data_IF_354554022629
#
_entry.id   IF_354554022629
#
_cell.length_a   1.000
_cell.length_b   1.000
_cell.length_c   1.000
_cell.angle_alpha   90.00
_cell.angle_beta   90.00
_cell.angle_gamma   90.00
#
_symmetry.space_group_name_H-M   'P 1'
#
loop_
_entity.id
_entity.type
_entity.pdbx_description
1 polymer ?
#
# COMPACT_ATOMS: atom_id res chain seq x y z
N UNK A 1 2.37 -4.28 -11.69
CA UNK A 1 2.87 -2.99 -10.75
C UNK A 1 4.28 -3.30 -10.80
N UNK A 2 5.27 -2.20 -11.09
CA UNK A 2 6.82 -2.67 -10.54
C UNK A 2 6.75 -1.66 -8.81
N UNK A 3 7.73 -2.41 -8.77
CA UNK A 3 7.88 -2.01 -7.13
C UNK A 3 9.47 -1.68 -6.91
N UNK A 4 9.75 -0.62 -6.31
CA UNK A 4 11.41 -0.14 -5.92
C UNK A 4 11.49 0.04 -4.14
N UNK A 5 12.64 -0.02 -3.58
CA UNK A 5 12.85 -0.42 -2.59
C UNK A 5 13.94 0.64 -2.23
N UNK A 6 14.03 1.76 -1.77
CA UNK A 6 15.48 2.68 -1.53
C UNK A 6 16.21 2.32 -2.89
N UNK A 7 15.56 2.52 -4.04
CA UNK A 7 15.69 2.49 -5.57
C UNK A 7 16.10 1.54 -5.94
N UNK A 8 16.22 0.53 -5.53
CA UNK A 8 16.23 -0.90 -6.36
C UNK A 8 15.26 -1.73 -6.45
N UNK A 9 14.81 -1.90 -7.33
CA UNK A 9 13.98 -2.78 -7.92
C UNK A 9 13.25 -4.23 -7.74
N UNK A 10 12.85 -4.25 -7.34
CA UNK A 10 12.53 -5.30 -5.83
C UNK A 10 11.40 -6.69 -6.84
N UNK A 11 10.16 -5.65 -7.52
CA UNK A 11 9.16 -6.86 -8.42
C UNK A 11 9.01 -6.00 -9.47
N UNK A 12 8.36 -6.59 -11.17
CA UNK A 12 7.84 -6.11 -12.02
C UNK A 12 6.67 -6.80 -11.88
N UNK A 13 6.33 -7.45 -11.73
CA UNK A 13 5.17 -8.42 -11.62
C UNK A 13 4.03 -8.60 -10.30
N UNK A 14 3.87 -7.83 -9.68
CA UNK A 14 2.71 -7.66 -8.87
C UNK A 14 1.56 -7.34 -9.41
N UNK A 15 0.50 -8.59 -9.15
CA UNK A 15 -0.20 -8.68 -9.80
C UNK A 15 -1.77 -7.62 -9.39
N UNK A 16 -1.83 -8.29 -7.94
CA UNK A 16 -3.08 -7.78 -6.99
C UNK A 16 -2.77 -6.58 -6.73
N UNK A 17 -1.72 -6.99 -5.43
CA UNK A 17 -1.99 -5.76 -4.37
C UNK A 17 -0.11 -5.98 -3.70
N UNK A 18 0.06 -5.28 -3.10
CA UNK A 18 1.26 -5.10 -1.53
C UNK A 18 0.80 -5.05 -0.41
N UNK A 19 0.96 -5.20 0.54
CA UNK A 19 0.82 -4.60 1.74
C UNK A 19 2.06 -4.46 2.33
N UNK A 20 2.27 -3.22 2.85
CA UNK A 20 3.46 -2.68 3.55
C UNK A 20 2.55 -2.29 5.23
N UNK A 21 3.52 -3.42 5.93
CA UNK A 21 3.02 -3.32 7.79
C UNK A 21 4.44 -3.41 8.26
N UNK A 22 4.06 -3.55 9.48
CA UNK A 22 4.92 -3.69 10.52
C UNK A 22 4.96 -5.36 10.97
N UNK A 23 5.84 -5.88 10.23
CA UNK A 23 6.49 -7.43 10.81
C UNK A 23 5.47 -8.16 11.70
N UNK A 24 5.33 -7.75 13.00
CA UNK A 24 4.65 -7.99 14.06
C UNK A 24 3.01 -7.30 13.76
N UNK A 25 2.47 -7.99 13.66
CA UNK A 25 0.74 -7.56 13.03
C UNK A 25 0.21 -6.88 14.81
N UNK A 26 0.68 -7.08 16.01
CA UNK A 26 -0.09 -6.86 16.81
C UNK A 26 0.60 -5.37 17.18
N UNK A 27 1.89 -4.67 16.02
CA UNK A 27 2.88 -3.49 16.35
C UNK A 27 2.02 -2.37 15.85
N UNK A 28 2.07 -1.43 15.44
CA UNK A 28 1.44 -0.10 14.85
C UNK A 28 2.60 -0.25 13.95
N UNK A 29 1.97 -0.08 12.54
CA UNK A 29 2.85 0.67 11.55
C UNK A 29 2.77 1.98 10.98
N UNK A 30 3.88 2.91 11.02
CA UNK A 30 4.21 3.99 10.92
C UNK A 30 4.72 4.38 9.28
N UNK A 31 3.80 5.54 8.77
CA UNK A 31 4.17 5.37 7.22
C UNK A 31 3.94 7.17 6.84
N UNK A 32 4.99 7.29 5.74
CA UNK A 32 4.16 8.95 5.42
C UNK A 32 3.94 8.27 3.44
N UNK A 33 2.55 8.97 3.45
CA UNK A 33 2.00 8.71 1.34
C UNK A 33 1.57 9.75 1.30
N UNK A 34 2.05 10.37 0.14
CA UNK A 34 1.38 11.89 -0.36
C UNK A 34 1.52 13.15 0.72
N UNK A 35 2.49 13.33 1.38
CA UNK A 35 3.10 14.03 2.14
C UNK A 35 2.67 13.93 3.36
N UNK A 36 1.67 13.31 3.73
CA UNK A 36 0.48 12.88 5.36
C UNK A 36 1.20 12.01 6.23
N UNK A 37 1.47 11.98 7.03
CA UNK A 37 2.10 10.91 8.09
C UNK A 37 0.49 9.79 8.90
N UNK A 38 0.43 8.73 9.00
CA UNK A 38 -0.29 7.49 9.10
C UNK A 38 -0.03 7.00 10.11
N UNK A 39 -0.48 6.57 11.39
CA UNK A 39 -0.19 5.69 12.23
C UNK A 39 -1.18 5.05 12.04
N UNK A 40 -0.99 2.81 11.71
CA UNK A 40 -2.22 2.73 11.20
C UNK A 40 -2.02 0.82 11.54
N UNK A 41 -2.47 -0.08 10.64
CA UNK A 41 -1.80 -1.62 10.57
C UNK A 41 -1.53 -1.56 9.66
N UNK A 42 -1.18 -0.35 8.78
CA UNK A 42 -0.51 -0.79 7.50
C UNK A 42 -1.25 -0.30 6.19
N UNK A 43 -0.30 -0.08 4.74
CA UNK A 43 -0.94 0.43 3.64
C UNK A 43 -1.23 -0.87 2.69
N UNK A 44 -2.70 -1.04 2.25
CA UNK A 44 -2.61 -1.48 0.66
C UNK A 44 -2.40 -0.84 -0.46
N UNK A 45 -1.54 -1.07 -1.47
CA UNK A 45 -1.40 -0.91 -2.69
C UNK A 45 -1.69 -1.80 -3.55
N UNK A 46 -3.38 -1.63 -3.75
CA UNK A 46 -3.69 -2.21 -5.26
C UNK A 46 -3.68 -1.84 -6.67
N UNK A 47 -3.65 -2.65 -7.55
CA UNK A 47 -3.70 -2.63 -9.16
C UNK A 47 -5.30 -2.37 -9.57
N UNK A 48 -5.54 -2.54 -10.56
CA UNK A 48 -7.07 -2.80 -11.21
C UNK A 48 -7.67 -3.82 -10.94
N UNK A 49 -6.11 -4.80 -11.52
CA UNK A 49 -6.67 -5.99 -10.95
C UNK A 49 -7.30 -6.53 -9.92
N UNK A 50 -6.94 -6.43 -8.67
CA UNK A 50 -6.63 -6.52 -7.36
C UNK A 50 -7.60 -5.89 -6.17
N UNK A 51 -8.45 -5.20 -7.52
CA UNK A 51 -9.08 -3.86 -6.63
C UNK A 51 -10.46 -4.41 -5.78
N UNK A 52 -10.67 -5.60 -6.54
CA UNK A 52 -11.95 -6.23 -6.50
C UNK A 52 -11.94 -7.37 -4.36
N UNK A 53 -10.64 -7.51 -4.16
CA UNK A 53 -10.64 -8.16 -2.94
C UNK A 53 -10.04 -7.46 -1.73
N UNK A 54 -9.09 -7.79 -1.14
CA UNK A 54 -8.80 -6.58 0.07
C UNK A 54 -8.85 -5.25 0.06
N UNK A 55 -8.54 -5.06 -1.08
CA UNK A 55 -8.86 -3.46 -1.52
C UNK A 55 -10.11 -2.89 -1.15
N UNK A 56 -10.96 -3.15 -2.04
CA UNK A 56 -12.33 -2.89 -1.69
C UNK A 56 -13.33 -3.02 -0.21
N UNK A 57 -12.75 -4.50 0.37
CA UNK A 57 -13.24 -4.91 1.79
C UNK A 57 -12.39 -3.84 2.81
N UNK A 58 -11.17 -3.30 2.84
CA UNK A 58 -11.10 -2.02 3.45
C UNK A 58 -11.05 -0.45 3.41
N UNK A 59 -12.35 -0.37 2.39
CA UNK A 59 -12.91 0.49 1.81
C UNK A 59 -12.17 1.68 0.60
N UNK A 60 -11.63 0.80 -0.48
CA UNK A 60 -10.84 1.09 -1.82
C UNK A 60 -12.18 1.05 -2.04
N UNK A 61 -11.79 1.63 -3.40
CA UNK A 61 -12.56 1.44 -4.83
C UNK A 61 -12.64 0.35 -5.55
N UNK A 62 -13.18 -0.29 -6.75
CA UNK A 62 -13.48 -1.32 -7.74
C UNK A 62 -12.95 -0.34 -9.01
N UNK A 63 -11.65 -0.90 -9.38
CA UNK A 63 -10.85 -0.35 -10.50
C UNK A 63 -11.08 -1.20 -12.08
N UNK A 64 -11.03 -0.63 -12.80
CA UNK A 64 -11.20 -1.35 -14.29
C UNK A 64 -9.53 -2.33 -14.08
N UNK A 65 -9.55 -3.69 -14.70
CA UNK A 65 -8.75 -4.14 -14.13
C UNK A 65 -7.24 -3.79 -15.41
N UNK A 66 -7.82 -3.16 -16.29
CA UNK A 66 -6.81 -1.93 -17.34
C UNK A 66 -6.35 -0.59 -16.65
N UNK A 67 -6.85 -0.28 -15.30
CA UNK A 67 -6.65 0.59 -14.93
C UNK A 67 -4.86 0.87 -14.90
N UNK A 68 -4.36 1.78 -15.26
CA UNK A 68 -3.43 2.93 -15.02
C UNK A 68 -3.22 3.29 -13.60
N UNK A 69 -4.11 3.28 -12.65
CA UNK A 69 -4.06 3.85 -11.67
C UNK A 69 -4.27 2.90 -10.27
N UNK A 70 -3.08 3.12 -9.82
CA UNK A 70 -2.78 2.34 -8.05
C UNK A 70 -3.83 3.09 -7.28
N UNK A 71 -4.21 2.20 -6.01
CA UNK A 71 -4.73 2.84 -5.04
C UNK A 71 -4.13 2.32 -3.68
N UNK A 72 -3.81 3.83 -3.04
CA UNK A 72 -3.26 3.15 -1.64
C UNK A 72 -4.60 3.51 -0.72
N UNK A 73 -4.80 2.09 0.01
CA UNK A 73 -6.02 2.21 1.85
C UNK A 73 -5.22 2.19 2.86
N UNK A 74 -5.32 2.71 3.75
CA UNK A 74 -4.95 2.77 4.84
C UNK A 74 -6.08 1.82 5.70
N UNK A 75 -4.98 1.06 6.64
CA UNK A 75 -5.69 -0.30 7.30
C UNK A 75 -5.62 0.48 8.81
N UNK A 76 -6.70 0.89 9.32
CA UNK A 76 -7.32 0.80 10.76
C UNK A 76 -6.60 2.06 11.20
N UNK A 77 -6.53 2.99 10.48
CA UNK A 77 -5.96 4.41 10.99
C UNK A 77 -6.19 4.59 12.09
N UNK A 78 -4.79 5.21 12.91
CA UNK A 78 -5.45 5.47 14.26
C UNK A 78 -6.09 6.75 14.43
N UNK A 79 -7.53 6.74 14.96
CA UNK A 79 -8.22 7.76 14.83
C UNK A 79 -8.13 8.37 16.51
N UNK A 80 -7.11 9.26 16.49
CA UNK A 80 -6.88 10.06 18.11
C UNK A 80 -7.77 10.82 17.96
N UNK A 81 -8.09 10.93 19.21
CA UNK A 81 -9.31 11.99 19.54
C UNK A 81 -8.18 12.74 19.69
N UNK A 82 -8.42 14.05 19.15
CA UNK A 82 -7.97 15.32 19.32
C UNK A 82 -8.51 15.65 20.93
N UNK A 83 -7.45 16.74 21.84
CA UNK A 83 -7.92 17.05 23.40
C UNK A 83 -9.48 17.84 23.13
N UNK A 84 -10.10 18.22 21.57
CA UNK A 84 -11.35 18.21 22.06
C UNK A 84 -12.37 17.62 21.60
N UNK A 85 -12.38 16.06 21.30
CA UNK A 85 -12.88 14.92 21.39
C UNK A 85 -13.62 15.04 19.86
N UNK A 86 -12.87 15.18 18.83
CA UNK A 86 -13.30 14.82 17.32
C UNK A 86 -12.74 14.42 16.80
N UNK A 87 -13.47 12.89 16.42
CA UNK A 87 -12.47 11.79 15.74
C UNK A 87 -11.86 12.47 14.15
N UNK A 88 -11.11 12.24 13.73
CA UNK A 88 -9.90 12.24 12.96
C UNK A 88 -10.90 11.33 12.04
N UNK A 89 -11.09 12.19 10.30
CA UNK A 89 -11.86 11.48 8.94
C UNK A 89 -11.48 10.63 9.06
N UNK A 90 -12.54 9.41 8.69
CA UNK A 90 -11.33 7.97 7.66
C UNK A 90 -10.85 8.31 6.24
N UNK A 91 -9.94 7.92 6.23
CA UNK A 91 -8.99 8.12 5.28
C UNK A 91 -9.55 7.81 3.95
N UNK A 92 -9.50 8.68 3.23
CA UNK A 92 -9.70 8.18 1.76
C UNK A 92 -8.95 7.39 1.25
N UNK A 93 -9.05 6.56 0.26
CA UNK A 93 -8.62 5.91 -0.56
C UNK A 93 -7.51 7.25 -1.20
N UNK A 94 -6.05 7.33 -1.75
CA UNK A 94 -5.02 7.79 -2.70
C UNK A 94 -4.68 6.99 -4.06
N UNK A 95 -5.14 7.87 -4.72
CA UNK A 95 -5.32 7.14 -6.34
C UNK A 95 -3.51 8.37 -6.97
N UNK A 96 -2.95 7.34 -7.45
CA UNK A 96 -1.82 8.22 -8.79
C UNK A 96 -1.69 7.06 -9.61
N UNK A 97 -0.77 6.89 -11.09
CA UNK A 97 -0.03 6.40 -11.66
C UNK A 97 1.10 5.90 -10.73
N UNK A 98 1.64 6.73 -10.10
CA UNK A 98 2.72 6.68 -8.99
C UNK A 98 2.53 6.61 -7.63
N UNK A 99 2.79 5.90 -6.65
CA UNK A 99 2.88 6.27 -4.88
C UNK A 99 3.86 6.15 -4.58
N UNK A 100 4.31 6.75 -3.50
CA UNK A 100 5.60 6.60 -2.94
C UNK A 100 5.25 7.00 -1.59
N UNK A 101 5.78 5.60 -0.66
CA UNK A 101 5.45 5.45 0.38
C UNK A 101 7.11 5.63 1.04
N UNK A 102 7.42 6.30 2.46
CA UNK A 102 8.29 6.25 3.17
C UNK A 102 7.86 5.65 4.22
N UNK A 103 9.08 4.69 4.68
CA UNK A 103 8.76 3.89 6.20
C UNK A 103 8.72 4.40 7.25
N UNK A 104 8.25 4.96 8.41
CA UNK A 104 8.30 5.73 9.45
C UNK A 104 8.44 3.97 10.37
N UNK A 105 8.76 2.71 10.05
CA UNK A 105 8.41 1.51 10.83
C UNK A 105 9.87 1.42 10.77
N UNK A 106 10.71 0.72 12.16
CA UNK A 106 12.13 0.21 12.07
C UNK A 106 11.88 -1.22 10.98
N UNK A 107 11.02 -1.70 11.44
CA UNK A 107 10.68 -3.13 11.15
C UNK A 107 9.32 -3.47 10.65
N UNK A 108 9.68 -3.17 8.92
CA UNK A 108 8.58 -3.51 8.35
C UNK A 108 8.74 -4.56 7.75
N UNK A 109 7.64 -5.17 6.53
CA UNK A 109 7.47 -5.52 5.61
C UNK A 109 6.39 -5.46 4.87
N UNK A 110 6.93 -5.57 3.30
CA UNK A 110 6.37 -5.73 2.09
C UNK A 110 6.05 -6.82 1.96
N UNK A 111 4.66 -7.49 1.52
CA UNK A 111 3.91 -8.60 1.29
C UNK A 111 3.62 -8.18 -0.29
N UNK A 112 3.84 -9.18 -1.36
CA UNK A 112 3.35 -9.18 -2.24
C UNK A 112 2.41 -10.06 -3.33
N UNK A 113 1.60 -10.01 -3.63
CA UNK A 113 0.47 -10.88 -4.01
C UNK A 113 0.10 -12.11 -3.03
N UNK A 114 0.24 -12.02 -1.66
CA UNK A 114 -0.11 -12.54 -0.83
C UNK A 114 1.19 -13.11 0.33
N UNK A 115 0.92 -13.87 0.99
CA UNK A 115 2.15 -13.92 2.38
C UNK A 115 3.63 -14.68 1.99
N UNK A 116 3.46 -15.06 0.60
CA UNK A 116 4.69 -15.87 0.31
C UNK A 116 6.15 -14.99 0.01
N UNK A 117 5.68 -13.83 -0.71
CA UNK A 117 6.75 -12.85 -1.21
C UNK A 117 6.88 -11.80 -0.19
N UNK A 118 8.12 -11.19 0.10
CA UNK A 118 8.31 -10.38 1.45
C UNK A 118 9.66 -9.72 0.99
N UNK A 119 9.79 -8.71 1.79
CA UNK A 119 10.88 -7.20 1.53
C UNK A 119 10.55 -7.08 2.64
N UNK A 120 11.84 -7.22 3.11
CA UNK A 120 11.73 -6.01 4.89
C UNK A 120 12.34 -4.38 4.14
N UNK A 121 11.41 -3.82 4.70
CA UNK A 121 11.98 -2.70 4.58
C UNK A 121 12.07 -1.94 5.87
N UNK A 122 13.34 -0.55 6.19
CA UNK A 122 13.88 -0.35 6.75
C UNK A 122 13.43 1.12 7.27
N UNK A 123 13.87 1.66 8.31
CA UNK A 123 13.13 3.28 8.76
C UNK A 123 13.52 4.37 7.42
N UNK A 124 12.88 5.30 7.23
CA UNK A 124 12.94 6.09 6.63
C UNK A 124 13.37 5.80 5.04
N UNK A 125 12.99 4.46 4.91
CA UNK A 125 13.47 3.75 3.47
C UNK A 125 12.13 3.97 2.36
N UNK A 126 12.57 4.24 1.09
CA UNK A 126 11.34 4.94 0.31
C UNK A 126 10.92 3.85 -0.69
N UNK A 127 9.58 3.52 -0.39
CA UNK A 127 9.20 2.12 -1.74
C UNK A 127 7.88 3.07 -2.61
N UNK A 128 8.60 2.93 -3.98
CA UNK A 128 7.70 3.28 -4.95
C UNK A 128 6.97 2.57 -5.67
N UNK A 129 5.65 2.72 -5.86
CA UNK A 129 5.22 1.28 -7.02
C UNK A 129 4.70 2.79 -8.21
N UNK A 130 4.57 1.38 -9.20
CA UNK A 130 4.04 2.53 -10.02
C UNK A 130 3.47 1.10 -11.24
N UNK A 131 2.87 1.76 -11.79
CA UNK A 131 2.21 0.60 -13.30
C UNK A 131 3.46 -0.36 -13.89
N UNK A 132 3.37 -1.19 -14.41
CA UNK A 132 4.14 -2.11 -14.38
C UNK A 132 3.90 -1.62 -16.41
N UNK A 133 5.28 -1.58 -17.12
CA UNK A 133 4.88 -1.69 -18.56
C UNK A 133 4.92 -3.08 -19.37
N UNK A 134 4.85 -3.85 -18.43
CA UNK A 134 4.49 -5.57 -18.70
C UNK A 134 3.10 -5.15 -18.90
N UNK A 135 2.10 -6.04 -19.70
CA UNK A 135 0.99 -6.40 -19.59
C UNK A 135 1.15 -7.98 -19.21
N UNK A 136 0.19 -8.81 -18.68
CA UNK A 136 -0.59 -10.10 -18.75
C UNK A 136 -1.26 -10.07 -19.76
N UNK A 137 -1.41 -11.16 -20.92
CA UNK A 137 -2.46 -11.53 -21.68
C UNK A 137 -2.77 -12.75 -21.42
N UNK A 138 -4.08 -12.52 -20.87
CA UNK A 138 -5.13 -13.58 -20.88
C UNK A 138 -5.28 -14.75 -22.11
N UNK A 139 -5.36 -15.61 -22.45
CA UNK A 139 -6.32 -16.45 -23.54
C UNK A 139 -7.04 -16.66 -22.76
N UNK A 140 -8.12 -16.60 -23.47
CA UNK A 140 -9.74 -17.10 -22.72
C UNK A 140 -9.86 -17.68 -24.08
#
# INVERSE_FOLDING_TARGET
MEILVGGKLISKRVLNEALFSHTCPAAMTRLKIGGERYDCSGVWIGTGAGSTGAIVSAGGKVLAPTSKRLQAVIREHCQARTLAGDLVPVTKPIFGEVLTLVSQTPDATLYLDGPFLRVQVGYDQKVVFRVSPDYLSLVL
#
